data_IF_237351853515
#
_entry.id   IF_237351853515
#
_cell.length_a   1.000
_cell.length_b   1.000
_cell.length_c   1.000
_cell.angle_alpha   90.00
_cell.angle_beta   90.00
_cell.angle_gamma   90.00
#
_symmetry.space_group_name_H-M   'P 1'
#
loop_
_entity.id
_entity.type
_entity.pdbx_description
1 polymer ?
#
# COMPACT_ATOMS: atom_id res chain seq x y z
N UNK A 1 44.91 1.94 17.78
CA UNK A 1 43.70 2.97 17.61
C UNK A 1 43.44 2.80 16.27
N UNK A 2 44.25 3.33 15.80
CA UNK A 2 44.13 3.77 13.95
C UNK A 2 43.32 2.24 13.21
N UNK A 3 43.98 1.30 13.24
CA UNK A 3 44.14 0.15 12.45
C UNK A 3 42.45 -0.99 13.26
N UNK A 4 41.92 -0.68 14.59
CA UNK A 4 40.96 -0.56 14.95
C UNK A 4 39.61 0.10 14.80
N UNK A 5 39.89 0.98 14.59
CA UNK A 5 38.94 2.04 14.06
C UNK A 5 38.47 1.57 12.27
N UNK A 6 39.22 1.38 11.35
CA UNK A 6 39.68 1.08 10.11
C UNK A 6 38.77 -0.18 9.86
N UNK A 7 39.10 -1.47 10.96
CA UNK A 7 38.53 -2.92 11.31
C UNK A 7 36.92 -2.58 11.20
N UNK A 8 36.17 -1.93 12.40
CA UNK A 8 35.63 -1.49 12.94
C UNK A 8 34.37 -0.58 11.47
N UNK A 9 34.85 0.30 10.44
CA UNK A 9 34.76 0.84 9.89
C UNK A 9 34.19 0.01 8.33
N UNK A 10 35.19 -1.18 8.29
CA UNK A 10 34.79 -1.56 6.98
C UNK A 10 33.81 -3.03 7.57
N UNK A 11 34.01 -3.27 8.67
CA UNK A 11 32.39 -4.74 9.49
C UNK A 11 31.26 -3.87 9.26
N UNK A 12 31.19 -2.59 9.74
CA UNK A 12 29.80 -2.14 9.68
C UNK A 12 29.10 -1.63 8.35
N UNK A 13 30.23 -1.51 7.13
CA UNK A 13 29.90 -0.90 5.95
C UNK A 13 29.60 -2.54 5.27
N UNK A 14 30.48 -3.22 5.05
CA UNK A 14 29.61 -4.99 4.94
C UNK A 14 28.14 -5.20 5.53
N UNK A 15 28.16 -5.20 6.69
CA UNK A 15 26.75 -4.84 7.62
C UNK A 15 25.93 -4.34 6.48
N UNK A 16 25.48 -3.16 6.27
CA UNK A 16 25.43 -2.43 5.29
C UNK A 16 24.76 -2.93 4.17
N UNK A 17 25.66 -3.18 3.35
CA UNK A 17 25.63 -3.55 1.90
C UNK A 17 25.14 -4.85 1.87
N UNK A 18 24.94 -5.41 3.04
CA UNK A 18 24.09 -7.01 3.42
C UNK A 18 22.52 -6.73 3.55
N UNK A 19 22.44 -5.78 4.23
CA UNK A 19 21.20 -5.27 4.31
C UNK A 19 20.37 -4.49 3.79
N UNK A 20 21.15 -3.98 2.89
CA UNK A 20 20.48 -3.06 1.50
C UNK A 20 20.29 -4.52 0.21
N UNK A 21 21.44 -5.15 0.20
CA UNK A 21 21.00 -6.24 -0.77
C UNK A 21 20.20 -7.67 -0.25
N UNK A 22 19.30 -7.31 0.81
CA UNK A 22 18.30 -8.14 1.41
C UNK A 22 16.93 -7.22 1.18
N UNK A 23 17.28 -5.86 1.28
CA UNK A 23 16.22 -5.36 1.32
C UNK A 23 15.66 -5.23 -0.52
N UNK A 24 16.62 -5.02 -1.03
CA UNK A 24 16.27 -5.36 -2.67
C UNK A 24 15.97 -6.26 -3.06
N UNK A 25 16.41 -7.74 -2.44
CA UNK A 25 15.87 -9.02 -2.77
C UNK A 25 14.45 -9.28 -2.28
N UNK A 26 13.70 -8.47 -1.11
CA UNK A 26 12.32 -8.62 -0.69
C UNK A 26 12.03 -7.74 -1.73
N UNK A 27 11.80 -6.42 -2.30
CA UNK A 27 11.36 -5.68 -3.24
C UNK A 27 11.53 -6.15 -4.56
N UNK A 28 12.23 -6.94 -5.27
CA UNK A 28 12.12 -7.80 -6.10
C UNK A 28 11.37 -9.04 -5.99
N UNK A 29 11.24 -9.87 -5.36
CA UNK A 29 10.48 -11.04 -4.71
C UNK A 29 9.11 -10.37 -4.41
N UNK A 30 9.24 -9.53 -3.95
CA UNK A 30 7.38 -8.46 -3.79
C UNK A 30 6.94 -8.30 -5.47
N UNK A 31 7.79 -7.93 -6.52
CA UNK A 31 7.05 -7.28 -7.43
C UNK A 31 7.04 -8.59 -8.35
N UNK A 32 7.87 -9.70 -8.15
CA UNK A 32 7.76 -10.80 -9.35
C UNK A 32 6.24 -11.35 -8.66
N UNK A 33 5.78 -11.44 -7.13
CA UNK A 33 4.73 -12.17 -6.42
C UNK A 33 3.63 -11.07 -6.84
N UNK A 34 3.67 -9.82 -7.20
CA UNK A 34 2.75 -9.07 -7.36
C UNK A 34 2.31 -8.87 -8.72
N UNK A 35 3.47 -9.46 -9.94
CA UNK A 35 3.14 -9.48 -11.22
C UNK A 35 2.85 -11.29 -11.63
N UNK A 36 3.11 -12.10 -11.32
CA UNK A 36 2.47 -13.23 -11.01
C UNK A 36 0.46 -12.98 -11.18
N UNK A 37 0.13 -11.84 -10.61
CA UNK A 37 -1.49 -11.97 -10.50
C UNK A 37 -2.04 -12.88 -9.78
N UNK A 38 -1.36 -13.50 -8.62
CA UNK A 38 -1.83 -14.25 -7.09
C UNK A 38 -1.85 -13.01 -6.60
N UNK A 39 -3.23 -12.97 -5.90
CA UNK A 39 -4.01 -12.13 -4.68
C UNK A 39 -3.18 -13.04 -3.66
N UNK A 40 -2.63 -12.03 -2.60
CA UNK A 40 -1.98 -11.83 -1.46
C UNK A 40 -3.33 -13.08 -0.71
N UNK A 41 -2.65 -13.40 0.85
CA UNK A 41 -3.68 -14.38 1.87
C UNK A 41 -4.58 -13.05 2.23
N UNK A 42 -5.13 -13.64 2.47
CA UNK A 42 -6.64 -13.01 3.27
C UNK A 42 -6.69 -13.45 4.29
N UNK A 43 -7.29 -13.21 5.64
CA UNK A 43 -8.14 -13.51 6.61
C UNK A 43 -9.14 -14.49 5.95
N UNK A 44 -9.17 -15.78 6.89
CA UNK A 44 -10.45 -16.56 6.08
C UNK A 44 -11.92 -16.07 5.96
N UNK A 45 -12.23 -14.83 6.92
CA UNK A 45 -13.65 -14.46 6.64
C UNK A 45 -13.65 -13.44 5.79
N UNK A 46 -12.66 -13.26 4.86
CA UNK A 46 -12.53 -11.97 4.22
C UNK A 46 -12.24 -12.34 2.73
N UNK A 47 -13.67 -11.80 1.75
CA UNK A 47 -13.32 -11.54 0.60
C UNK A 47 -12.93 -10.64 -0.08
N UNK A 48 -11.98 -10.40 -1.02
CA UNK A 48 -11.83 -9.34 -1.59
C UNK A 48 -12.87 -8.95 -2.95
N UNK A 49 -13.75 -9.98 -3.06
CA UNK A 49 -14.96 -9.55 -4.14
C UNK A 49 -15.84 -8.77 -3.50
N UNK A 50 -15.97 -9.10 -1.93
CA UNK A 50 -17.04 -8.52 -1.44
C UNK A 50 -16.93 -7.07 -0.93
N UNK A 51 -15.49 -6.89 -0.86
CA UNK A 51 -14.67 -5.36 -0.37
C UNK A 51 -15.42 -4.62 -1.92
N UNK A 52 -14.91 -4.99 -2.77
CA UNK A 52 -14.91 -4.45 -4.75
C UNK A 52 -16.19 -3.99 -4.75
N UNK A 53 -17.46 -5.12 -4.21
CA UNK A 53 -18.51 -5.23 -4.60
C UNK A 53 -19.11 -3.64 -3.73
N UNK A 54 -18.79 -3.55 -2.05
CA UNK A 54 -18.80 -2.41 -1.30
C UNK A 54 -18.38 -1.63 -1.79
N UNK A 55 -17.31 -1.15 -2.44
CA UNK A 55 -16.65 -0.31 -3.37
C UNK A 55 -17.55 0.29 -4.62
N UNK A 56 -17.75 -0.66 -4.96
CA UNK A 56 -18.80 -0.22 -6.02
C UNK A 56 -19.98 0.56 -6.19
N UNK A 57 -20.81 -0.24 -4.09
CA UNK A 57 -21.95 0.16 -4.43
C UNK A 57 -21.83 1.73 -3.96
N UNK A 58 -20.84 2.10 -3.28
CA UNK A 58 -20.54 3.29 -2.47
C UNK A 58 -20.38 4.40 -4.17
N UNK A 59 -19.41 4.07 -4.90
CA UNK A 59 -19.38 4.68 -5.99
C UNK A 59 -20.40 4.85 -6.73
N UNK A 60 -21.52 3.94 -6.76
CA UNK A 60 -23.16 4.32 -7.48
C UNK A 60 -23.91 5.14 -6.68
N UNK A 61 -23.85 4.86 -5.50
CA UNK A 61 -24.64 5.67 -4.47
C UNK A 61 -24.33 6.93 -4.18
N UNK A 62 -22.99 6.97 -4.26
CA UNK A 62 -21.93 8.55 -4.43
C UNK A 62 -22.62 9.57 -5.56
N UNK A 63 -23.29 8.95 -6.92
CA UNK A 63 -23.70 9.56 -7.74
C UNK A 63 -25.30 10.09 -7.64
N UNK A 64 -25.73 9.89 -6.79
CA UNK A 64 -26.87 10.20 -6.19
C UNK A 64 -26.91 11.50 -5.68
N UNK A 65 -26.08 12.09 -4.87
CA UNK A 65 -25.40 13.35 -4.35
C UNK A 65 -25.43 13.91 -5.37
N UNK A 66 -26.21 15.55 -5.59
CA UNK A 66 -25.95 16.27 -6.59
C UNK A 66 -24.74 17.44 -5.69
N UNK A 67 -23.72 16.85 -6.11
CA UNK A 67 -22.56 17.74 -5.93
C UNK A 67 -21.22 17.06 -4.36
N UNK A 68 -20.53 17.09 -4.72
CA UNK A 68 -20.16 16.37 -3.27
C UNK A 68 -19.69 15.34 -3.08
N UNK A 69 -20.32 14.14 -4.06
CA UNK A 69 -20.82 12.61 -4.46
C UNK A 69 -18.71 12.40 -3.81
N UNK A 70 -17.74 12.76 -4.43
CA UNK A 70 -16.24 12.38 -4.52
C UNK A 70 -16.17 12.42 -3.08
N UNK A 71 -16.49 13.76 -2.21
CA UNK A 71 -16.21 13.78 -1.08
C UNK A 71 -16.52 13.17 0.02
N UNK A 72 -17.74 12.39 -0.23
CA UNK A 72 -18.56 11.20 0.69
C UNK A 72 -17.77 10.03 0.36
N UNK A 73 -17.64 9.49 -1.50
CA UNK A 73 -16.63 8.49 -1.47
C UNK A 73 -15.41 8.40 -0.66
N UNK A 74 -14.64 9.38 -0.60
CA UNK A 74 -13.34 9.58 -0.41
C UNK A 74 -13.44 9.32 1.44
N UNK A 75 -14.30 10.26 2.34
CA UNK A 75 -14.68 10.33 3.66
C UNK A 75 -15.13 8.87 3.88
N UNK A 76 -16.11 8.29 3.52
CA UNK A 76 -16.49 6.69 4.23
C UNK A 76 -15.40 5.82 2.96
N UNK A 77 -14.90 6.14 2.28
CA UNK A 77 -13.23 4.98 1.69
C UNK A 77 -12.38 5.45 2.87
N UNK A 78 -12.13 6.44 3.31
CA UNK A 78 -11.52 6.41 4.49
C UNK A 78 -11.27 5.87 5.62
N UNK A 79 -12.91 5.73 5.66
CA UNK A 79 -13.58 4.85 7.28
C UNK A 79 -12.94 3.63 6.92
N UNK A 80 -12.98 3.14 6.04
CA UNK A 80 -12.59 2.04 5.88
C UNK A 80 -11.36 1.26 6.11
N UNK A 81 -10.30 1.84 5.62
CA UNK A 81 -8.85 1.51 5.42
C UNK A 81 -7.89 2.52 6.19
N UNK A 82 -8.63 3.14 6.92
CA UNK A 82 -7.35 4.06 7.64
C UNK A 82 -6.91 2.87 9.06
N UNK A 83 -6.14 3.16 10.14
CA UNK A 83 -5.52 2.33 10.95
C UNK A 83 -6.78 2.09 11.63
N UNK A 84 -6.95 1.12 12.14
CA UNK A 84 -8.02 0.33 13.09
C UNK A 84 -9.70 0.07 12.61
N UNK A 85 -9.32 0.58 10.98
CA UNK A 85 -10.75 0.33 10.27
C UNK A 85 -10.92 -1.11 9.76
N UNK A 86 -12.20 -1.07 8.89
CA UNK A 86 -12.43 -2.83 8.81
C UNK A 86 -11.74 -3.60 7.67
N UNK A 87 -10.96 -2.41 6.76
CA UNK A 87 -9.98 -3.16 5.96
C UNK A 87 -8.55 -2.73 6.20
N UNK A 88 -8.20 -2.29 8.00
CA UNK A 88 -6.83 -2.69 7.88
C UNK A 88 -6.65 -3.67 8.64
N UNK A 89 -6.10 -4.95 7.80
CA UNK A 89 -6.06 -6.43 8.25
C UNK A 89 -4.55 -6.68 8.71
N UNK A 90 -3.95 -5.86 8.70
CA UNK A 90 -2.90 -6.14 9.41
C UNK A 90 -2.80 -6.10 11.25
N UNK A 91 -4.11 -5.54 11.30
CA UNK A 91 -4.33 -5.33 12.82
C UNK A 91 -5.06 -6.52 13.34
N UNK A 92 -5.47 -7.49 12.51
CA UNK A 92 -5.56 -9.38 12.53
C UNK A 92 -4.05 -9.73 12.63
N UNK A 93 -3.53 -9.43 12.08
CA UNK A 93 -2.20 -10.44 11.58
C UNK A 93 -1.09 -9.63 10.72
N UNK A 94 -0.18 -9.04 10.90
CA UNK A 94 0.75 -8.23 9.93
C UNK A 94 1.06 -9.45 8.82
N UNK A 95 1.16 -10.73 8.39
CA UNK A 95 0.87 -11.52 7.39
C UNK A 95 0.20 -10.88 6.48
N UNK A 96 -0.85 -10.21 6.36
CA UNK A 96 -2.15 -9.82 5.75
C UNK A 96 -1.89 -8.44 5.50
N UNK A 97 -0.62 -7.68 5.43
CA UNK A 97 -0.26 -6.51 5.01
C UNK A 97 -0.43 -6.38 3.52
N UNK A 98 0.33 -7.24 2.68
CA UNK A 98 0.25 -7.35 1.15
C UNK A 98 -0.81 -7.42 0.80
N UNK A 99 -2.07 -8.04 1.59
CA UNK A 99 -3.55 -8.07 1.36
C UNK A 99 -4.41 -6.61 1.11
N UNK A 100 -3.77 -6.25 2.56
CA UNK A 100 -4.30 -4.61 2.75
C UNK A 100 -4.53 -3.88 1.94
N UNK A 101 -3.04 -3.92 1.27
CA UNK A 101 -2.58 -2.86 0.44
C UNK A 101 -2.87 -3.15 -1.10
N UNK A 102 -2.95 -4.42 -1.03
CA UNK A 102 -3.82 -5.00 -2.56
C UNK A 102 -5.52 -4.69 -2.62
N UNK A 103 -5.72 -4.92 -1.47
CA UNK A 103 -7.69 -4.16 -1.25
C UNK A 103 -7.49 -3.10 -1.48
N UNK A 104 -6.60 -2.11 -0.80
CA UNK A 104 -6.69 -0.95 -0.90
C UNK A 104 -6.42 -0.36 -2.49
N UNK A 105 -5.80 -0.55 -2.94
CA UNK A 105 -5.55 -0.43 -4.34
C UNK A 105 -6.87 -0.67 -5.03
N UNK A 106 -7.14 -2.04 -4.85
CA UNK A 106 -8.47 -2.60 -5.71
C UNK A 106 -9.58 -2.14 -5.30
N UNK A 107 -9.99 -2.10 -4.26
CA UNK A 107 -11.42 -1.23 -3.41
C UNK A 107 -11.25 0.34 -4.05
N UNK A 108 -10.27 0.97 -3.78
CA UNK A 108 -10.27 2.66 -4.19
C UNK A 108 -10.42 2.47 -5.29
N UNK A 109 -9.49 2.21 -6.76
CA UNK A 109 -10.05 1.97 -8.16
C UNK A 109 -11.47 1.45 -8.39
N UNK A 110 -12.73 0.31 -7.51
CA UNK A 110 -13.67 0.49 -7.70
C UNK A 110 -14.64 1.43 -7.11
N UNK A 111 -14.22 2.17 -6.29
CA UNK A 111 -14.84 3.07 -5.95
C UNK A 111 -14.45 4.67 -6.73
N UNK A 112 -13.99 4.55 -8.06
CA UNK A 112 -13.65 5.53 -8.64
C UNK A 112 -12.39 6.60 -8.29
N UNK A 113 -12.03 5.74 -6.97
CA UNK A 113 -10.76 7.08 -6.41
C UNK A 113 -9.46 7.31 -7.64
N UNK A 114 -8.74 7.88 -7.73
CA UNK A 114 -7.54 8.07 -9.23
C UNK A 114 -6.65 7.13 -8.28
N UNK A 115 -5.77 6.84 -9.39
CA UNK A 115 -5.06 5.82 -8.97
C UNK A 115 -3.63 7.06 -8.28
N UNK A 116 -3.43 8.22 -8.50
CA UNK A 116 -2.45 9.34 -7.83
C UNK A 116 -3.04 9.51 -6.78
N UNK A 117 -4.30 9.61 -6.46
CA UNK A 117 -4.93 10.02 -4.95
C UNK A 117 -4.65 8.69 -4.06
N UNK A 118 -4.58 7.39 -4.45
CA UNK A 118 -4.60 6.50 -3.96
C UNK A 118 -3.07 6.32 -3.16
N UNK A 119 -2.31 6.52 -4.26
CA UNK A 119 -0.86 6.21 -4.41
C UNK A 119 0.01 7.29 -3.44
N UNK A 120 -0.49 8.12 -3.61
CA UNK A 120 -0.20 9.40 -2.44
C UNK A 120 -0.85 9.30 -1.11
N UNK A 121 -2.00 8.75 -1.32
CA UNK A 121 -2.59 8.88 0.14
C UNK A 121 -2.52 7.99 1.31
N UNK A 122 -1.66 6.75 0.59
CA UNK A 122 -1.00 5.98 1.01
C UNK A 122 0.41 6.36 2.08
N UNK A 123 0.90 6.77 1.25
CA UNK A 123 2.36 7.33 1.56
C UNK A 123 2.16 8.85 2.44
N UNK A 124 0.99 9.48 2.65
CA UNK A 124 0.74 10.66 3.20
C UNK A 124 0.03 9.58 4.61
N UNK A 125 -0.48 8.85 4.76
CA UNK A 125 -0.91 8.22 5.86
C UNK A 125 0.37 7.42 6.89
N UNK A 126 1.52 6.94 5.82
CA UNK A 126 2.29 6.16 6.19
C UNK A 126 3.33 7.56 7.37
N UNK A 127 3.50 8.49 6.32
CA UNK A 127 3.99 9.57 7.18
C UNK A 127 3.31 10.30 8.56
N UNK A 128 2.01 10.09 8.53
CA UNK A 128 0.98 10.90 9.38
C UNK A 128 1.37 9.21 11.12
N UNK A 129 1.72 8.41 10.31
CA UNK A 129 2.10 7.28 11.45
C UNK A 129 3.05 7.73 11.83
N UNK A 130 4.39 7.94 11.08
CA UNK A 130 5.43 8.39 11.56
C UNK A 130 6.27 7.13 11.76
N UNK A 131 6.20 5.99 10.55
CA UNK A 131 6.76 4.88 10.22
C UNK A 131 7.52 5.29 8.72
N UNK A 132 7.40 6.41 8.33
CA UNK A 132 8.16 6.41 7.21
C UNK A 132 9.67 6.64 7.03
N UNK A 133 10.36 6.20 5.77
CA UNK A 133 11.82 6.33 6.22
C UNK A 133 12.22 7.70 5.28
N UNK A 134 13.14 8.18 5.38
CA UNK A 134 13.67 9.22 4.35
C UNK A 134 13.92 9.17 2.84
N UNK A 135 14.02 8.01 3.03
CA UNK A 135 14.68 7.12 1.76
C UNK A 135 13.13 7.24 0.68
N UNK A 136 12.16 7.70 1.45
CA UNK A 136 10.77 6.78 0.43
C UNK A 136 10.22 8.56 0.34
N UNK A 137 11.02 9.44 0.46
CA UNK A 137 10.79 10.97 -0.13
C UNK A 137 9.52 11.35 1.01
N UNK A 138 8.37 11.97 0.25
CA UNK A 138 7.54 12.61 0.78
C UNK A 138 6.22 12.59 -0.05
N UNK A 139 5.03 12.40 0.18
CA UNK A 139 3.48 12.19 -0.65
C UNK A 139 3.15 13.23 -1.12
N UNK A 140 4.17 14.24 -1.98
CA UNK A 140 3.64 15.65 -2.82
C UNK A 140 5.00 15.24 -3.85
N UNK A 141 5.87 14.19 -3.49
CA UNK A 141 7.10 14.07 -4.19
C UNK A 141 7.27 12.69 -5.09
N UNK A 142 7.87 12.36 -6.39
CA UNK A 142 7.67 11.33 -6.79
C UNK A 142 7.90 10.15 -6.25
N UNK A 143 7.53 8.85 -6.75
CA UNK A 143 7.35 7.57 -6.35
C UNK A 143 8.88 6.93 -5.84
N UNK A 144 8.18 6.81 -4.33
CA UNK A 144 7.29 6.17 -3.71
C UNK A 144 5.89 6.81 -2.83
N UNK A 145 6.08 8.20 -2.79
CA UNK A 145 5.55 9.27 -2.63
C UNK A 145 5.64 9.04 -0.65
N UNK A 146 6.87 8.63 -0.04
CA UNK A 146 6.66 8.35 1.26
C UNK A 146 6.27 7.38 2.25
N UNK A 147 5.84 5.76 0.75
CA UNK A 147 5.82 4.98 1.68
C UNK A 147 6.63 3.91 1.12
N UNK A 148 6.51 2.60 2.04
CA UNK A 148 6.79 1.56 1.57
C UNK A 148 7.44 1.25 0.04
N UNK A 149 8.15 0.26 -0.51
CA UNK A 149 7.97 0.05 -1.81
C UNK A 149 7.35 -1.00 -2.00
N UNK A 150 7.56 -1.99 -0.53
CA UNK A 150 6.55 -3.37 -0.86
C UNK A 150 5.22 -2.74 -1.22
N UNK A 151 4.65 -1.72 -0.08
CA UNK A 151 3.55 -1.67 -0.10
C UNK A 151 3.09 -0.99 -1.31
N UNK A 152 3.61 0.04 -2.17
CA UNK A 152 3.18 0.68 -3.44
C UNK A 152 3.29 -0.33 -4.67
N UNK A 153 4.02 -1.16 -4.64
CA UNK A 153 3.89 -2.42 -5.45
C UNK A 153 2.44 -3.36 -5.66
N UNK A 154 2.18 -3.34 -4.22
CA UNK A 154 0.89 -4.20 -3.95
C UNK A 154 -0.43 -3.27 -3.65
N UNK A 155 0.01 -2.10 -3.86
CA UNK A 155 -1.58 -0.65 -4.00
C UNK A 155 -1.70 -1.08 -5.37
N UNK A 156 -0.15 -0.83 -6.38
CA UNK A 156 -0.39 -0.89 -7.43
C UNK A 156 -0.71 -2.14 -8.35
N UNK A 157 -0.46 -3.03 -7.91
CA UNK A 157 -1.04 -4.52 -8.45
C UNK A 157 -2.50 -4.85 -7.74
N UNK A 158 -3.18 -4.17 -6.81
CA UNK A 158 -4.67 -4.18 -6.58
C UNK A 158 -5.23 -3.24 -7.82
N UNK A 159 -4.73 -2.04 -7.99
CA UNK A 159 -5.25 -0.99 -8.94
C UNK A 159 -5.35 -1.71 -10.51
N UNK A 160 -4.38 -2.04 -11.02
CA UNK A 160 -4.24 -3.25 -12.08
C UNK A 160 -5.09 -4.13 -12.13
N UNK A 161 -5.30 -4.83 -10.88
CA UNK A 161 -6.84 -5.69 -10.61
C UNK A 161 -7.78 -5.58 -11.08
N UNK A 162 -8.39 -4.57 -10.19
CA UNK A 162 -9.45 -3.62 -10.69
C UNK A 162 -9.82 -3.15 -12.17
N UNK A 163 -8.60 -2.82 -12.78
CA UNK A 163 -8.40 -1.99 -13.80
C UNK A 163 -9.43 -3.35 -15.22
N UNK A 164 -8.37 -4.25 -14.56
CA UNK A 164 -8.67 -5.42 -15.70
C UNK A 164 -9.85 -6.20 -15.71
N UNK A 165 -10.64 -5.86 -14.54
CA UNK A 165 -12.02 -6.29 -14.43
C UNK A 165 -12.92 -5.50 -14.93
N UNK A 166 -12.62 -4.06 -15.49
CA UNK A 166 -13.40 -3.04 -15.89
C UNK A 166 -14.14 -2.54 -14.63
N UNK A 167 -13.78 -2.35 -13.15
CA UNK A 167 -14.17 -1.35 -12.16
C UNK A 167 -13.68 -0.35 -12.05
#
# INVERSE_FOLDING_TARGET
MLSEKVKVLTEDSRRLASQIAETESKVKQAAERANSGVIPASPTDVSLAKNIEEAQKLKEASKLIVGGGEAVTLGIFYTKVRNKGEWDYKQRDKTYEDFGNFNYGATGTAAGIPEQVLLRAAGAAQSIAGTSDEKFGNWWTESPYGDDEIDQIWITAGIKYAKSKDF
#
